data_IF_303287743003
#
_entry.id   IF_303287743003
#
_cell.length_a   1.000
_cell.length_b   1.000
_cell.length_c   1.000
_cell.angle_alpha   90.00
_cell.angle_beta   90.00
_cell.angle_gamma   90.00
#
_symmetry.space_group_name_H-M   'P 1'
#
loop_
_entity.id
_entity.type
_entity.pdbx_description
1 polymer ?
#
# COMPACT_ATOMS: atom_id res chain seq x y z
N UNK A 1 -15.08 -1.70 41.50
CA UNK A 1 -13.84 -0.60 40.57
C UNK A 1 -13.48 -1.45 39.97
N UNK A 2 -13.67 -1.96 38.97
CA UNK A 2 -12.57 -2.63 37.73
C UNK A 2 -11.73 -1.84 36.49
N UNK A 3 -11.00 -1.38 36.98
CA UNK A 3 -10.09 -0.92 35.95
C UNK A 3 -9.29 -1.40 35.05
N UNK A 4 -10.56 -1.66 33.54
CA UNK A 4 -9.86 -2.34 32.37
C UNK A 4 -8.86 -1.28 31.77
N UNK A 5 -7.69 -1.49 31.76
CA UNK A 5 -6.88 -0.78 30.71
C UNK A 5 -6.96 -1.43 29.21
N UNK A 6 -6.74 -0.25 28.25
CA UNK A 6 -6.85 -1.16 27.22
C UNK A 6 -5.53 -1.10 26.18
N UNK A 7 -5.78 -2.55 25.81
CA UNK A 7 -4.74 -3.66 25.16
C UNK A 7 -4.51 -2.71 23.88
N UNK A 8 -3.80 -1.84 23.92
CA UNK A 8 -3.19 -1.66 22.47
C UNK A 8 -1.65 -2.93 22.24
N UNK A 9 -2.53 -3.89 21.89
CA UNK A 9 -1.38 -4.83 21.10
C UNK A 9 -1.84 -4.91 19.83
N UNK A 10 -0.83 -4.02 19.02
CA UNK A 10 -0.57 -4.60 17.66
C UNK A 10 -0.02 -5.69 17.15
N UNK A 11 -1.30 -6.60 17.36
CA UNK A 11 -0.45 -8.28 17.22
C UNK A 11 -0.01 -8.13 15.32
N UNK A 12 0.79 -7.77 14.60
CA UNK A 12 1.38 -8.68 13.42
C UNK A 12 1.37 -9.83 13.02
N UNK A 13 0.31 -10.72 13.10
CA UNK A 13 0.14 -11.73 12.56
C UNK A 13 0.26 -12.12 10.75
N UNK A 14 1.26 -12.20 10.50
CA UNK A 14 1.82 -13.01 8.99
C UNK A 14 0.94 -14.52 8.96
N UNK A 15 -0.03 -14.00 8.69
CA UNK A 15 -0.92 -15.32 8.47
C UNK A 15 -2.23 -15.50 6.96
N UNK A 16 -2.11 -16.54 6.21
CA UNK A 16 -3.25 -16.11 5.01
C UNK A 16 -4.87 -16.46 5.89
N UNK A 17 -4.92 -16.94 6.98
CA UNK A 17 -6.00 -17.06 7.92
C UNK A 17 -5.97 -16.14 9.05
N UNK A 18 -4.88 -15.65 9.62
CA UNK A 18 -4.90 -14.36 10.36
C UNK A 18 -5.49 -12.85 9.75
N UNK A 19 -5.60 -12.82 8.64
CA UNK A 19 -6.00 -11.56 8.08
C UNK A 19 -7.74 -11.79 8.04
N UNK A 20 -8.40 -12.78 8.59
CA UNK A 20 -9.81 -12.66 8.51
C UNK A 20 -10.20 -11.59 10.14
N UNK A 21 -9.42 -11.85 11.08
CA UNK A 21 -9.41 -10.82 12.06
C UNK A 21 -9.13 -9.64 12.18
N UNK A 22 -8.35 -9.08 11.07
CA UNK A 22 -7.69 -7.41 10.73
C UNK A 22 -9.29 -6.82 11.04
N UNK A 23 -9.41 -5.45 11.82
CA UNK A 23 -9.95 -4.41 11.87
C UNK A 23 -9.78 -4.06 10.58
N UNK A 24 -10.75 -2.58 10.43
CA UNK A 24 -10.73 -1.75 9.36
C UNK A 24 -9.81 -0.96 9.40
N UNK A 25 -9.43 -0.01 10.89
CA UNK A 25 -8.06 0.38 10.58
C UNK A 25 -6.86 -0.03 10.27
N UNK A 26 -6.99 -1.31 10.10
CA UNK A 26 -5.74 -2.16 10.06
C UNK A 26 -5.61 -2.36 8.45
N UNK A 27 -6.75 -2.69 7.90
CA UNK A 27 -6.97 -2.80 6.79
C UNK A 27 -6.64 -1.95 5.88
N UNK A 28 -7.19 -0.35 6.45
CA UNK A 28 -6.51 0.81 5.88
C UNK A 28 -5.08 1.06 5.65
N UNK A 29 -4.57 0.76 6.76
CA UNK A 29 -3.27 0.84 7.36
C UNK A 29 -1.77 -0.03 6.10
N UNK A 30 -2.27 -0.99 6.25
CA UNK A 30 -1.93 -2.00 5.51
C UNK A 30 -2.04 -1.91 4.17
N UNK A 31 -3.32 -1.16 3.44
CA UNK A 31 -3.19 -0.42 2.14
C UNK A 31 -2.46 0.89 2.00
N UNK A 32 -2.26 1.49 2.86
CA UNK A 32 -1.28 3.04 2.73
C UNK A 32 -0.31 1.97 2.39
N UNK A 33 0.35 1.25 3.35
CA UNK A 33 1.87 1.00 3.26
C UNK A 33 1.86 0.36 2.31
N UNK A 34 1.38 -0.86 1.90
CA UNK A 34 1.34 -1.04 0.17
C UNK A 34 1.22 -0.37 -0.90
N UNK A 35 0.06 0.52 -1.15
CA UNK A 35 0.27 1.32 -2.59
C UNK A 35 0.85 2.65 -2.21
N UNK A 36 1.44 3.12 -0.63
CA UNK A 36 1.85 4.25 -0.70
C UNK A 36 3.35 3.82 -0.67
N UNK A 37 3.86 3.58 0.59
CA UNK A 37 5.44 2.82 0.55
C UNK A 37 6.36 1.52 -0.09
N UNK A 38 5.32 0.25 0.18
CA UNK A 38 6.01 -0.35 -0.73
C UNK A 38 5.64 0.10 -2.35
N UNK A 39 4.76 -0.04 -3.15
CA UNK A 39 4.48 0.71 -3.92
C UNK A 39 5.83 1.61 -4.56
N UNK A 40 6.48 2.66 -3.95
CA UNK A 40 7.09 3.60 -4.06
C UNK A 40 8.23 3.31 -3.99
N UNK A 41 8.48 2.46 -2.97
CA UNK A 41 10.04 2.17 -2.66
C UNK A 41 10.39 1.18 -3.83
N UNK A 42 9.30 0.02 -3.90
CA UNK A 42 9.68 -0.84 -5.40
C UNK A 42 9.92 -0.36 -6.64
N UNK A 43 9.00 0.50 -7.08
CA UNK A 43 9.08 1.47 -8.32
C UNK A 43 10.61 2.43 -8.22
N UNK A 44 10.97 3.01 -6.97
CA UNK A 44 12.25 3.63 -7.20
C UNK A 44 13.59 2.35 -7.16
N UNK A 45 13.30 1.45 -6.45
CA UNK A 45 14.42 0.26 -6.78
C UNK A 45 14.18 -0.19 -8.43
N UNK A 46 13.30 -0.67 -8.78
CA UNK A 46 12.84 -1.38 -10.57
C UNK A 46 13.88 -0.33 -11.15
N UNK A 47 13.44 0.81 -11.24
CA UNK A 47 13.42 1.99 -11.91
C UNK A 47 15.32 2.22 -11.39
N UNK A 48 15.34 1.91 -10.65
CA UNK A 48 17.40 2.51 -10.41
C UNK A 48 18.18 1.24 -10.66
N UNK A 49 17.58 0.08 -11.42
CA UNK A 49 18.32 -1.02 -11.48
C UNK A 49 18.06 -0.79 -13.08
N UNK A 50 16.85 -0.62 -13.70
CA UNK A 50 16.62 -0.99 -15.31
C UNK A 50 16.80 0.73 -15.96
N UNK A 51 17.32 1.49 -15.23
CA UNK A 51 17.22 3.06 -15.90
C UNK A 51 16.17 3.56 -16.74
N UNK A 52 15.22 2.50 -16.89
CA UNK A 52 14.31 2.00 -17.93
C UNK A 52 12.59 3.08 -17.95
N UNK A 53 12.41 4.02 -18.18
CA UNK A 53 11.06 4.76 -17.86
C UNK A 53 10.12 3.76 -18.99
N UNK A 54 10.18 3.38 -19.64
CA UNK A 54 9.07 2.66 -20.49
C UNK A 54 8.76 1.95 -19.84
N UNK A 55 8.96 1.26 -18.08
CA UNK A 55 8.16 -0.43 -17.90
C UNK A 55 7.52 0.18 -17.04
N UNK A 56 7.33 1.88 -16.66
CA UNK A 56 6.81 2.23 -15.89
C UNK A 56 5.40 2.69 -16.86
N UNK A 57 3.58 1.96 -16.37
CA UNK A 57 2.53 2.31 -16.71
C UNK A 57 2.12 3.65 -16.80
N UNK A 58 1.98 4.10 -15.84
CA UNK A 58 1.40 5.27 -15.46
C UNK A 58 2.22 6.46 -15.57
N UNK A 59 1.54 7.15 -16.83
CA UNK A 59 2.16 8.23 -17.17
C UNK A 59 2.38 9.49 -15.71
N UNK A 60 1.86 9.88 -14.68
CA UNK A 60 2.24 10.49 -13.81
C UNK A 60 3.35 10.18 -12.55
N UNK A 61 3.71 8.93 -12.56
CA UNK A 61 4.94 8.24 -11.89
C UNK A 61 5.71 8.70 -12.98
N UNK A 62 5.49 8.07 -14.31
CA UNK A 62 6.85 8.70 -15.29
C UNK A 62 7.34 9.91 -15.07
N UNK A 63 5.80 10.99 -15.30
CA UNK A 63 6.49 12.35 -15.37
C UNK A 63 7.46 12.99 -13.85
N UNK A 64 6.81 12.21 -13.06
CA UNK A 64 7.46 12.57 -11.63
C UNK A 64 9.09 11.61 -11.69
N UNK A 65 9.18 10.57 -11.85
CA UNK A 65 10.39 9.89 -11.95
C UNK A 65 11.59 10.83 -12.96
N UNK A 66 10.71 11.53 -13.67
CA UNK A 66 11.84 12.31 -15.06
C UNK A 66 12.46 13.36 -14.19
N UNK A 67 11.47 14.29 -13.40
CA UNK A 67 11.82 15.18 -12.94
C UNK A 67 12.47 14.71 -11.69
N UNK A 68 12.32 14.36 -10.66
CA UNK A 68 13.27 13.97 -9.34
C UNK A 68 12.68 12.43 -8.70
N UNK A 69 12.99 11.56 -9.01
CA UNK A 69 13.31 9.88 -8.24
C UNK A 69 12.51 10.24 -6.83
N UNK A 70 13.04 10.98 -5.92
CA UNK A 70 12.92 10.83 -4.70
C UNK A 70 11.29 11.25 -4.53
N UNK A 71 11.29 12.49 -5.44
CA UNK A 71 9.50 13.00 -5.20
C UNK A 71 8.44 11.80 -5.20
N UNK A 72 8.74 10.79 -5.98
CA UNK A 72 7.89 9.32 -5.88
C UNK A 72 7.83 9.41 -4.26
N UNK A 73 8.31 9.35 -3.49
CA UNK A 73 8.02 8.70 -2.02
C UNK A 73 7.34 9.94 -1.46
N UNK A 74 7.55 11.16 -1.88
CA UNK A 74 6.66 12.16 -1.05
C UNK A 74 5.20 12.46 -1.75
N UNK A 75 4.85 12.09 -3.18
CA UNK A 75 4.12 11.75 -3.73
C UNK A 75 2.90 10.80 -3.71
N UNK A 76 3.35 9.61 -3.32
CA UNK A 76 2.97 8.10 -3.03
C UNK A 76 2.64 8.44 -1.63
N UNK A 77 3.34 9.13 -0.75
CA UNK A 77 2.73 9.19 0.87
C UNK A 77 1.84 10.31 0.82
N UNK A 78 1.88 11.68 0.04
CA UNK A 78 0.59 12.06 0.39
C UNK A 78 -0.99 11.57 -0.46
N UNK A 79 -0.44 10.70 -1.65
CA UNK A 79 -1.90 9.96 -2.12
C UNK A 79 -2.36 9.43 -0.77
N UNK A 80 -1.29 7.93 -0.11
CA UNK A 80 -1.74 7.04 0.54
C UNK A 80 -2.37 8.19 1.75
N UNK A 81 -1.64 9.19 2.39
CA UNK A 81 -2.50 9.76 3.50
C UNK A 81 -3.79 10.56 3.51
N UNK A 82 -3.59 10.96 2.04
CA UNK A 82 -5.35 11.34 1.61
C UNK A 82 -6.31 10.27 1.65
N UNK A 83 -6.07 9.33 0.94
CA UNK A 83 -6.89 7.95 0.60
C UNK A 83 -6.61 7.39 1.79
N UNK A 84 -6.22 7.03 3.22
CA UNK A 84 -6.15 6.58 4.35
C UNK A 84 -6.59 7.37 5.30
N UNK A 85 -6.51 8.98 5.23
CA UNK A 85 -7.68 9.51 6.16
C UNK A 85 -8.95 10.05 5.49
N UNK A 86 -9.23 9.76 4.96
CA UNK A 86 -10.68 9.89 3.48
C UNK A 86 -11.61 8.35 4.13
N UNK A 87 -11.11 7.45 4.20
CA UNK A 87 -11.34 5.98 4.63
C UNK A 87 -11.37 5.85 5.71
N UNK A 88 -10.77 6.46 6.63
CA UNK A 88 -11.03 6.69 8.43
C UNK A 88 -11.87 7.04 8.76
N UNK A 89 -12.01 8.60 8.12
CA UNK A 89 -13.18 9.70 8.42
C UNK A 89 -14.66 9.16 7.30
N UNK A 90 -14.72 8.47 6.55
CA UNK A 90 -15.77 8.02 5.71
C UNK A 90 -16.21 6.07 6.44
N UNK A 91 -15.66 5.94 7.46
CA UNK A 91 -15.41 4.35 7.94
C UNK A 91 -17.06 3.74 7.86
N UNK A 92 -17.96 4.93 8.14
CA UNK A 92 -19.45 4.49 9.03
C UNK A 92 -20.51 4.37 7.26
N UNK A 93 -19.69 4.94 6.14
CA UNK A 93 -19.99 4.97 4.97
C UNK A 93 -19.84 3.72 4.04
N UNK A 94 -18.39 3.04 4.45
CA UNK A 94 -17.79 2.24 3.87
C UNK A 94 -18.54 0.95 4.21
N UNK A 95 -18.35 0.84 5.36
CA UNK A 95 -18.97 -0.50 6.51
C UNK A 95 -20.07 -0.43 5.50
N UNK A 96 -20.92 0.19 5.40
CA UNK A 96 -22.76 -0.03 5.19
C UNK A 96 -22.63 -0.55 3.72
N UNK A 97 -21.50 -0.72 2.88
CA UNK A 97 -21.75 -1.18 1.85
C UNK A 97 -21.14 -3.33 1.77
N UNK A 98 -21.95 -3.45 0.99
CA UNK A 98 -21.74 -5.34 1.37
C UNK A 98 -20.30 -5.70 0.76
N UNK A 99 -19.89 -6.32 1.52
CA UNK A 99 -18.32 -6.79 0.97
C UNK A 99 -17.21 -5.76 0.87
N UNK A 100 -17.65 -5.09 1.96
CA UNK A 100 -16.38 -3.95 1.84
C UNK A 100 -15.43 -4.60 2.14
N UNK A 101 -15.13 -5.43 3.05
CA UNK A 101 -14.19 -6.36 3.93
C UNK A 101 -13.43 -6.92 2.48
N UNK A 102 -14.11 -8.00 1.73
CA UNK A 102 -13.42 -8.31 0.80
C UNK A 102 -12.97 -7.61 -0.57
N UNK A 103 -13.33 -6.09 -1.08
CA UNK A 103 -12.91 -5.52 -1.18
C UNK A 103 -11.51 -4.66 -1.13
N UNK A 104 -11.78 -4.70 0.29
CA UNK A 104 -10.47 -3.91 0.45
C UNK A 104 -9.33 -5.22 0.50
N UNK A 105 -9.44 -6.18 0.87
CA UNK A 105 -8.65 -7.49 0.80
C UNK A 105 -7.88 -7.43 -1.11
N UNK A 106 -9.33 -7.24 -1.81
CA UNK A 106 -8.65 -7.75 -3.00
C UNK A 106 -7.97 -6.68 -3.79
N UNK A 107 -7.71 -5.25 -2.97
CA UNK A 107 -7.27 -3.89 -3.43
C UNK A 107 -5.93 -3.87 -2.76
N UNK A 108 -5.89 -4.58 -1.63
CA UNK A 108 -4.51 -4.61 -1.20
C UNK A 108 -3.65 -5.90 -1.54
N UNK A 109 -4.14 -7.19 -2.45
CA UNK A 109 -3.90 -7.94 -3.12
C UNK A 109 -2.78 -7.24 -4.06
N UNK A 110 -3.74 -6.55 -5.00
CA UNK A 110 -3.83 -6.05 -5.98
C UNK A 110 -2.10 -5.23 -6.01
N UNK A 111 -2.46 -4.87 -4.94
CA UNK A 111 -1.13 -3.89 -4.25
C UNK A 111 0.38 -4.52 -3.93
N UNK A 112 -0.14 -5.93 -3.79
CA UNK A 112 0.96 -6.51 -3.32
C UNK A 112 1.93 -7.10 -4.52
N UNK A 113 0.31 -7.58 -5.44
CA UNK A 113 1.23 -7.90 -6.56
C UNK A 113 1.94 -7.39 -7.12
N UNK A 114 1.78 -5.68 -7.54
CA UNK A 114 2.40 -4.63 -7.93
C UNK A 114 3.58 -4.52 -7.43
N UNK A 115 3.59 -4.39 -6.56
CA UNK A 115 4.71 -4.14 -5.66
C UNK A 115 6.17 -5.69 -5.44
N UNK A 116 5.14 -6.70 -5.79
CA UNK A 116 6.00 -7.89 -5.84
C UNK A 116 6.53 -7.90 -7.69
N UNK A 117 5.86 -7.42 -8.41
CA UNK A 117 6.20 -7.38 -9.82
C UNK A 117 7.73 -6.13 -10.12
N UNK A 118 7.42 -5.03 -9.51
CA UNK A 118 8.35 -4.19 -9.61
C UNK A 118 9.76 -5.39 -9.05
N UNK A 119 9.65 -5.32 -7.86
CA UNK A 119 10.94 -6.07 -7.51
C UNK A 119 11.26 -7.06 -8.43
N UNK A 120 10.39 -8.00 -8.69
CA UNK A 120 10.71 -9.33 -10.07
C UNK A 120 11.52 -8.34 -11.23
N UNK A 121 11.19 -7.21 -11.35
CA UNK A 121 11.68 -6.38 -13.14
C UNK A 121 12.98 -5.86 -12.39
N UNK A 122 13.32 -5.49 -11.59
CA UNK A 122 14.48 -4.93 -11.20
C UNK A 122 15.27 -5.80 -10.70
N UNK A 123 14.96 -6.92 -10.11
CA UNK A 123 16.23 -8.22 -9.81
C UNK A 123 16.13 -9.11 -11.11
N UNK A 124 15.51 -9.00 -12.31
CA UNK A 124 15.85 -9.78 -13.21
C UNK A 124 17.00 -9.10 -14.31
N UNK A 125 17.26 -7.80 -13.68
CA UNK A 125 18.33 -7.01 -14.95
C UNK A 125 19.67 -7.71 -14.06
N UNK A 126 19.89 -8.04 -12.78
CA UNK A 126 20.89 -8.61 -12.29
C UNK A 126 21.37 -9.91 -12.32
N UNK A 127 20.53 -10.80 -13.55
CA UNK A 127 20.94 -12.01 -13.87
C UNK A 127 21.77 -12.32 -15.35
#
# INVERSE_FOLDING_TARGET
MSTSSPDFGVEFGLGFLGARELGYAELVFAQMFVWGIGDAVSTLLAFSLTGDLSLEANPIVRAVLLHDPLLLLVFKGAVAAVVGITLIECRDVVMRVPLWRSWMFVVLGLGSAVVASNFYVGFAMLV
#
